data_IF_061194501181
#
_entry.id   IF_061194501181
#
_cell.length_a   1.000
_cell.length_b   1.000
_cell.length_c   1.000
_cell.angle_alpha   90.00
_cell.angle_beta   90.00
_cell.angle_gamma   90.00
#
_symmetry.space_group_name_H-M   'P 1'
#
loop_
_entity.id
_entity.type
_entity.pdbx_description
1 polymer ?
#
# COMPACT_ATOMS: atom_id res chain seq x y z
N UNK A 1 3.73 8.34 18.23
CA UNK A 1 2.00 8.98 16.96
C UNK A 1 1.72 8.29 16.02
N UNK A 2 1.53 7.25 16.06
CA UNK A 2 0.63 6.17 15.19
C UNK A 2 0.12 6.04 14.30
N UNK A 3 -0.24 5.62 13.27
CA UNK A 3 -1.32 5.49 12.66
C UNK A 3 -2.65 5.00 13.70
N UNK A 4 -2.05 4.15 14.31
CA UNK A 4 -3.07 3.45 15.09
C UNK A 4 -3.10 4.36 16.01
N UNK A 5 -2.81 5.29 16.65
CA UNK A 5 -3.28 6.01 17.82
C UNK A 5 -4.54 6.79 17.27
N UNK A 6 -3.71 7.12 16.08
CA UNK A 6 -4.89 8.72 15.48
C UNK A 6 -6.23 7.79 14.97
N UNK A 7 -6.25 6.53 14.82
CA UNK A 7 -7.60 5.90 14.73
C UNK A 7 -8.12 5.45 16.02
N UNK A 8 -7.31 5.12 16.94
CA UNK A 8 -8.19 5.39 18.07
C UNK A 8 -8.72 6.15 18.81
N UNK A 9 -8.22 7.34 18.32
CA UNK A 9 -8.93 8.57 18.75
C UNK A 9 -10.19 9.19 18.15
N UNK A 10 -10.29 8.96 16.83
CA UNK A 10 -11.24 8.97 15.56
C UNK A 10 -12.46 7.95 16.68
N UNK A 11 -12.12 6.86 17.03
CA UNK A 11 -12.95 5.78 17.39
C UNK A 11 -13.91 6.12 18.75
N UNK A 12 -12.73 6.83 19.40
CA UNK A 12 -12.88 6.96 21.08
C UNK A 12 -13.68 8.14 20.77
N UNK A 13 -14.12 9.53 20.28
CA UNK A 13 -14.74 10.49 19.89
C UNK A 13 -16.45 10.00 19.21
N UNK A 14 -16.21 9.41 18.74
CA UNK A 14 -17.47 9.00 17.67
C UNK A 14 -18.16 8.59 18.76
N UNK A 15 -17.25 7.32 19.64
CA UNK A 15 -18.51 6.58 20.81
C UNK A 15 -19.17 7.33 22.05
N UNK A 16 -17.86 8.37 22.36
CA UNK A 16 -18.73 9.30 23.30
C UNK A 16 -19.58 10.00 22.63
N UNK A 17 -19.76 10.58 21.64
CA UNK A 17 -20.60 11.30 20.74
C UNK A 17 -21.98 10.49 20.68
N UNK A 18 -22.03 9.24 20.15
CA UNK A 18 -22.47 8.14 20.76
C UNK A 18 -23.52 8.37 21.73
N UNK A 19 -23.09 8.18 22.98
CA UNK A 19 -23.33 7.47 24.31
C UNK A 19 -23.78 8.59 24.81
N UNK A 20 -23.50 9.85 24.66
CA UNK A 20 -24.13 10.93 25.27
C UNK A 20 -25.57 11.12 24.53
N UNK A 21 -26.39 10.24 23.44
CA UNK A 21 -27.46 10.70 23.13
C UNK A 21 -28.36 9.35 23.04
N UNK A 22 -27.64 8.11 23.85
CA UNK A 22 -28.32 6.97 23.58
C UNK A 22 -28.80 6.99 25.26
N UNK A 23 -30.36 6.29 24.72
CA UNK A 23 -31.34 5.91 26.15
C UNK A 23 -30.66 4.72 26.99
N UNK A 24 -30.04 3.66 26.56
CA UNK A 24 -29.59 2.70 27.20
C UNK A 24 -27.83 2.26 27.03
N UNK A 25 -27.12 3.59 27.32
CA UNK A 25 -25.28 3.79 26.58
C UNK A 25 -24.67 2.80 27.04
N UNK A 26 -25.54 1.45 27.61
CA UNK A 26 -24.53 -0.11 27.66
C UNK A 26 -24.26 -0.56 26.80
N UNK A 27 -25.99 -1.01 26.12
CA UNK A 27 -26.17 -1.20 25.17
C UNK A 27 -25.28 -1.01 23.66
N UNK A 28 -24.99 0.49 23.73
CA UNK A 28 -24.71 0.98 22.45
C UNK A 28 -22.84 0.80 22.73
N UNK A 29 -22.43 0.86 23.80
CA UNK A 29 -20.98 0.55 23.61
C UNK A 29 -20.85 -0.83 24.13
N UNK A 30 -21.53 -2.21 24.05
CA UNK A 30 -21.97 -3.23 23.47
C UNK A 30 -21.96 -3.25 22.23
N UNK A 31 -22.59 -3.00 21.68
CA UNK A 31 -22.75 -2.71 19.62
C UNK A 31 -21.65 -2.03 19.22
N UNK A 32 -21.26 -1.10 19.76
CA UNK A 32 -19.72 -0.66 19.22
C UNK A 32 -18.54 -1.37 19.23
N UNK A 33 -18.73 -2.62 20.13
CA UNK A 33 -17.28 -3.28 20.62
C UNK A 33 -17.45 -4.25 19.75
N UNK A 34 -18.45 -4.69 19.46
CA UNK A 34 -18.98 -5.37 18.07
C UNK A 34 -18.16 -5.09 16.80
N UNK A 35 -18.62 -3.86 16.49
CA UNK A 35 -19.00 -3.02 15.75
C UNK A 35 -17.45 -2.81 15.05
N UNK A 36 -16.34 -2.24 16.27
CA UNK A 36 -14.86 -2.25 16.21
C UNK A 36 -14.19 -3.43 16.24
N UNK A 37 -14.50 -4.65 16.33
CA UNK A 37 -13.99 -5.90 15.76
C UNK A 37 -14.17 -6.24 14.58
N UNK A 38 -15.41 -6.14 14.19
CA UNK A 38 -15.58 -6.01 12.86
C UNK A 38 -14.90 -5.46 11.75
N UNK A 39 -15.00 -3.94 11.79
CA UNK A 39 -13.61 -3.24 11.53
C UNK A 39 -12.17 -3.37 11.59
N UNK A 40 -12.03 -3.75 12.74
CA UNK A 40 -10.92 -4.37 12.85
C UNK A 40 -10.29 -5.49 11.64
N UNK A 41 -10.80 -6.31 11.95
CA UNK A 41 -11.29 -7.57 10.66
C UNK A 41 -10.70 -7.06 9.06
N UNK A 42 -11.53 -6.25 8.92
CA UNK A 42 -11.82 -5.21 7.30
C UNK A 42 -10.40 -4.46 7.39
N UNK A 43 -9.79 -4.52 8.63
CA UNK A 43 -9.00 -2.90 8.40
C UNK A 43 -7.41 -3.91 8.06
N UNK A 44 -7.53 -5.16 8.63
CA UNK A 44 -6.29 -6.22 8.88
C UNK A 44 -6.15 -6.80 7.11
N UNK A 45 -7.48 -7.06 6.69
CA UNK A 45 -7.45 -7.51 5.17
C UNK A 45 -7.17 -6.58 4.07
N UNK A 46 -6.93 -5.27 4.51
CA UNK A 46 -7.15 -3.81 3.62
C UNK A 46 -5.59 -3.79 3.94
N UNK A 47 -5.05 -3.74 4.63
CA UNK A 47 -3.72 -3.69 5.09
C UNK A 47 -2.90 -4.92 4.50
N UNK A 48 -3.12 -5.99 4.52
CA UNK A 48 -2.77 -7.36 3.73
C UNK A 48 -2.79 -6.87 2.19
N UNK A 49 -4.24 -6.78 1.64
CA UNK A 49 -4.02 -6.27 0.51
C UNK A 49 -2.96 -5.45 -0.45
N UNK A 50 -2.86 -3.97 1.06
CA UNK A 50 -1.99 -2.78 0.52
C UNK A 50 -0.32 -3.36 0.26
N UNK A 51 0.18 -4.36 1.31
CA UNK A 51 1.13 -4.66 1.21
C UNK A 51 1.25 -5.40 0.04
N UNK A 52 0.57 -6.74 -0.44
CA UNK A 52 0.30 -7.21 -1.76
C UNK A 52 0.58 -6.99 -2.76
N UNK A 53 -0.32 -5.65 -2.69
CA UNK A 53 0.47 -4.51 -4.10
C UNK A 53 1.63 -3.58 -3.84
N UNK A 54 2.33 -3.21 -2.69
CA UNK A 54 3.21 -3.03 -2.72
C UNK A 54 4.63 -3.85 -2.93
N UNK A 55 4.37 -5.29 -2.70
CA UNK A 55 5.13 -6.06 -2.87
C UNK A 55 5.32 -6.17 -4.46
N UNK A 56 4.12 -6.87 -5.36
CA UNK A 56 3.84 -6.85 -6.80
C UNK A 56 4.71 -5.37 -7.39
N UNK A 57 4.26 -4.16 -6.76
CA UNK A 57 4.82 -3.19 -7.45
C UNK A 57 6.43 -3.01 -7.43
N UNK A 58 6.84 -3.40 -6.37
CA UNK A 58 8.44 -3.39 -5.92
C UNK A 58 8.96 -3.91 -7.20
N UNK A 59 8.61 -5.53 -7.33
CA UNK A 59 8.99 -6.45 -7.64
C UNK A 59 8.87 -5.83 -9.51
N UNK A 60 7.45 -5.39 -9.52
CA UNK A 60 7.21 -4.56 -11.48
C UNK A 60 8.57 -3.89 -11.56
N UNK A 61 9.04 -2.54 -10.36
CA UNK A 61 10.28 -2.05 -10.79
C UNK A 61 11.28 -2.56 -10.95
N UNK A 62 11.93 -3.78 -9.78
CA UNK A 62 12.84 -4.42 -9.75
C UNK A 62 13.35 -4.80 -11.15
N UNK A 63 12.18 -5.47 -11.46
CA UNK A 63 12.18 -5.84 -13.39
C UNK A 63 12.36 -5.14 -14.32
N UNK A 64 11.37 -4.22 -14.00
CA UNK A 64 12.13 -2.84 -14.95
C UNK A 64 13.51 -1.77 -15.18
N UNK A 65 14.19 -2.21 -13.56
CA UNK A 65 15.03 -1.49 -13.94
C UNK A 65 16.48 -2.43 -14.66
N UNK A 66 15.86 -3.65 -13.98
CA UNK A 66 16.79 -4.87 -14.59
C UNK A 66 16.68 -5.26 -16.31
N UNK A 67 15.86 -4.56 -17.03
CA UNK A 67 15.26 -4.65 -18.43
C UNK A 67 16.09 -3.17 -18.54
N UNK A 68 16.17 -1.96 -18.12
CA UNK A 68 16.77 -0.98 -18.98
C UNK A 68 18.34 -1.31 -18.70
N UNK A 69 18.55 -2.25 -17.48
CA UNK A 69 20.10 -2.15 -17.58
C UNK A 69 20.71 -2.94 -18.46
N UNK A 70 19.59 -4.41 -19.16
CA UNK A 70 20.25 -5.26 -19.93
C UNK A 70 20.17 -4.46 -21.30
N UNK A 71 19.10 -3.67 -21.94
CA UNK A 71 19.26 -2.48 -22.89
C UNK A 71 20.45 -1.59 -23.04
N UNK A 72 20.50 -1.15 -21.70
CA UNK A 72 22.34 -0.29 -21.64
C UNK A 72 22.88 -1.32 -22.28
N UNK A 73 23.86 -2.29 -21.85
CA UNK A 73 24.75 -3.53 -22.00
C UNK A 73 24.47 -3.77 -23.04
N UNK A 74 23.37 -3.80 -23.87
CA UNK A 74 23.19 -4.20 -25.65
C UNK A 74 23.85 -3.11 -26.14
N UNK A 75 23.02 -1.85 -25.98
CA UNK A 75 23.26 -0.47 -26.51
C UNK A 75 24.81 -0.36 -26.59
N UNK A 76 25.58 -0.43 -25.69
CA UNK A 76 27.18 -0.62 -25.07
C UNK A 76 27.91 -1.51 -25.65
N UNK A 77 27.43 -2.68 -25.74
CA UNK A 77 28.16 -4.02 -26.50
C UNK A 77 28.31 -3.83 -28.24
N UNK A 78 27.00 -2.77 -28.86
CA UNK A 78 27.02 -2.35 -30.48
C UNK A 78 27.47 -0.71 -30.55
N UNK A 79 27.72 -0.05 -29.75
CA UNK A 79 28.30 1.06 -29.62
C UNK A 79 30.02 0.77 -29.92
N UNK A 80 30.41 -0.36 -28.52
CA UNK A 80 32.36 -1.12 -28.88
C UNK A 80 32.22 -1.71 -30.04
N UNK A 81 30.56 -1.98 -30.91
CA UNK A 81 31.25 -2.62 -32.03
C UNK A 81 31.16 -2.06 -33.54
N UNK A 82 31.11 -0.94 -33.16
CA UNK A 82 30.97 0.54 -34.50
C UNK A 82 29.55 0.47 -34.75
N UNK A 83 28.36 -0.08 -34.24
CA UNK A 83 27.15 -0.15 -35.26
C UNK A 83 26.40 0.85 -33.90
N UNK A 84 26.32 2.08 -33.98
CA UNK A 84 25.49 2.45 -33.98
C UNK A 84 24.55 2.96 -33.84
N UNK A 85 23.82 2.46 -34.99
CA UNK A 85 22.17 2.35 -35.31
C UNK A 85 21.60 1.44 -34.78
N UNK A 86 22.21 0.43 -34.00
CA UNK A 86 21.91 -0.88 -33.25
C UNK A 86 21.75 -0.59 -31.86
N UNK A 87 22.94 0.33 -31.47
CA UNK A 87 22.92 1.14 -30.21
C UNK A 87 21.74 1.55 -29.96
N UNK A 88 21.52 2.84 -31.17
CA UNK A 88 20.83 3.67 -30.99
C UNK A 88 18.89 2.88 -30.76
N UNK A 89 18.79 2.18 -31.65
CA UNK A 89 17.47 0.72 -31.12
C UNK A 89 17.27 0.27 -30.01
N UNK A 90 18.32 0.13 -29.16
CA UNK A 90 18.30 -0.39 -27.74
C UNK A 90 17.84 0.49 -26.96
N UNK A 91 17.88 1.63 -27.22
CA UNK A 91 17.66 2.82 -26.16
C UNK A 91 16.33 3.30 -26.09
N UNK A 92 15.67 2.96 -27.40
CA UNK A 92 14.23 3.93 -27.67
C UNK A 92 12.94 2.74 -27.60
#
# INVERSE_FOLDING_TARGET
MGFFDRLSRLLRANLNDLVSKAEDPVKVLDQAMIDMQAELVKLRQAVATALASQRRLKSQADQAEGQAGHWLERAEQALRAGEEDLARQALT
#
